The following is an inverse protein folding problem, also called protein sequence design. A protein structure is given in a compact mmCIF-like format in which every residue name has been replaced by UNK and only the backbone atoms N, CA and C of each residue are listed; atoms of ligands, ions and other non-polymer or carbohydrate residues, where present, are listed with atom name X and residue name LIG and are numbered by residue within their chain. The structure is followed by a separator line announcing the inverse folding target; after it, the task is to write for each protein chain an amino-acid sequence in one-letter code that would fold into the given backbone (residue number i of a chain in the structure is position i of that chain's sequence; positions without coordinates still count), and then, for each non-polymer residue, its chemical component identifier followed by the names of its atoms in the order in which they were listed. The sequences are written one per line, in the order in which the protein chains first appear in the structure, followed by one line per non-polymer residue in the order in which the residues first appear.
data_IF_519597631765
#
_entry.id   IF_519597631765
#
_cell.length_a   1.000
_cell.length_b   1.000
_cell.length_c   1.000
_cell.angle_alpha   90.00
_cell.angle_beta   90.00
_cell.angle_gamma   90.00
#
_symmetry.space_group_name_H-M   'P 1'
#
loop_
_entity.id
_entity.type
_entity.pdbx_description
1 polymer ?
#
# COMPACT_ATOMS: atom_id res chain seq x y z
N UNK A 1 20.70 27.00 0.99
CA UNK A 1 20.83 26.96 -0.61
C UNK A 1 19.78 27.63 -1.25
N UNK A 2 20.14 28.06 -2.55
CA UNK A 2 18.90 28.46 -3.52
C UNK A 2 19.05 27.65 -4.59
N UNK A 3 17.66 27.10 -4.81
CA UNK A 3 17.44 26.72 -6.10
C UNK A 3 16.61 27.44 -6.96
N UNK A 4 16.32 27.25 -8.26
CA UNK A 4 15.32 28.27 -8.77
C UNK A 4 14.91 29.49 -8.37
N UNK A 5 15.87 30.02 -7.48
CA UNK A 5 15.78 31.74 -6.94
C UNK A 5 14.77 31.25 -5.69
N UNK A 6 14.20 29.81 -4.81
CA UNK A 6 13.39 29.46 -3.81
C UNK A 6 14.41 28.80 -2.97
N UNK A 7 14.62 29.41 -1.40
CA UNK A 7 15.28 29.34 -0.16
C UNK A 7 15.35 28.11 0.58
N UNK A 8 16.03 27.26 -0.04
CA UNK A 8 16.22 25.90 1.04
C UNK A 8 17.10 26.57 2.80
N UNK A 9 16.14 26.17 3.27
CA UNK A 9 16.54 26.10 4.60
C UNK A 9 17.64 24.94 5.10
N UNK A 10 18.97 25.42 5.26
CA UNK A 10 19.95 24.28 6.07
C UNK A 10 19.19 23.63 7.42
N UNK A 11 18.41 22.64 7.07
CA UNK A 11 17.77 21.82 8.24
C UNK A 11 17.10 20.55 7.75
N UNK A 12 16.90 19.71 8.74
CA UNK A 12 16.42 18.19 8.44
C UNK A 12 15.40 17.85 8.61
N UNK A 13 14.94 16.93 8.06
CA UNK A 13 13.31 16.14 8.22
C UNK A 13 13.75 14.94 9.58
N UNK A 14 12.95 15.22 10.03
CA UNK A 14 13.15 13.49 11.51
C UNK A 14 12.21 13.23 11.11
N UNK A 15 12.60 11.30 10.93
CA UNK A 15 11.53 10.33 10.65
C UNK A 15 12.11 9.19 11.14
N UNK A 16 10.83 8.14 11.65
CA UNK A 16 11.28 6.86 12.26
C UNK A 16 11.04 5.43 11.59
N UNK A 17 11.56 4.30 12.63
CA UNK A 17 11.49 3.15 12.16
C UNK A 17 10.18 2.90 12.26
N UNK A 18 9.42 2.20 10.89
CA UNK A 18 8.37 1.61 11.17
C UNK A 18 8.65 0.03 10.62
N UNK A 19 7.74 -0.83 10.14
CA UNK A 19 7.44 -2.05 9.22
C UNK A 19 6.85 -1.57 8.34
N UNK A 20 7.27 -1.96 6.82
CA UNK A 20 6.61 -1.58 5.89
C UNK A 20 6.29 -2.98 5.04
N UNK A 21 5.12 -3.55 4.50
CA UNK A 21 4.90 -4.70 3.41
C UNK A 21 4.34 -3.94 1.86
N UNK A 22 4.83 -4.94 1.17
CA UNK A 22 4.43 -4.28 -0.27
C UNK A 22 3.26 -5.49 -0.76
N UNK A 23 2.00 -5.38 -1.27
CA UNK A 23 1.55 -6.12 -1.73
C UNK A 23 0.89 -5.78 -3.20
N UNK A 24 0.77 -6.92 -4.01
CA UNK A 24 0.04 -6.70 -5.29
C UNK A 24 -1.42 -7.04 -5.20
N UNK A 25 -2.64 -5.91 -5.78
CA UNK A 25 -3.43 -6.69 -5.70
C UNK A 25 -4.13 -6.49 -7.60
N UNK A 26 -4.37 -7.98 -7.74
CA UNK A 26 -4.40 -7.65 -9.45
C UNK A 26 -5.96 -7.83 -9.47
N UNK A 27 -7.16 -7.67 -10.85
CA UNK A 27 -8.33 -7.73 -11.18
C UNK A 27 -8.45 -8.21 -12.56
N UNK A 28 -9.91 -8.06 -13.09
CA UNK A 28 -9.89 -8.00 -13.91
C UNK A 28 -9.57 -7.47 -14.74
N UNK A 29 -9.48 -6.16 -14.47
CA UNK A 29 -8.44 -4.79 -15.58
C UNK A 29 -7.82 -3.98 -14.01
N UNK A 30 -7.30 -3.01 -14.95
CA UNK A 30 -6.73 -1.95 -13.71
C UNK A 30 -7.81 -1.14 -13.19
N UNK A 31 -8.89 -0.64 -13.65
CA UNK A 31 -10.52 0.37 -12.83
C UNK A 31 -10.57 -0.85 -11.43
N UNK A 32 -10.85 -2.11 -11.45
CA UNK A 32 -11.16 -3.15 -10.78
C UNK A 32 -10.00 -2.87 -9.71
N UNK A 33 -9.03 -3.24 -9.74
CA UNK A 33 -7.63 -3.24 -9.38
C UNK A 33 -7.39 -2.04 -8.28
N UNK A 34 -7.69 -0.65 -8.97
CA UNK A 34 -7.43 0.16 -8.10
C UNK A 34 -8.74 0.51 -7.30
N UNK A 35 -10.22 0.21 -7.84
CA UNK A 35 -10.88 0.03 -6.86
C UNK A 35 -10.85 -0.66 -5.31
N UNK A 36 -10.19 -1.71 -5.70
CA UNK A 36 -10.02 -2.40 -4.45
C UNK A 36 -8.94 -2.05 -3.39
N UNK A 37 -7.61 -1.42 -4.38
CA UNK A 37 -6.24 -0.58 -3.51
C UNK A 37 -7.23 0.62 -3.15
N UNK A 38 -7.73 1.55 -3.84
CA UNK A 38 -8.12 2.86 -2.70
C UNK A 38 -8.85 2.36 -1.97
N UNK A 39 -9.48 1.43 -1.54
CA UNK A 39 -11.04 0.97 -0.64
C UNK A 39 -9.69 0.57 0.59
N UNK A 40 -8.65 -0.20 0.53
CA UNK A 40 -7.24 -0.92 1.23
C UNK A 40 -6.92 0.29 1.92
N UNK A 41 -6.30 1.06 0.77
CA UNK A 41 -5.44 2.39 1.48
C UNK A 41 -6.52 3.59 1.80
N UNK A 42 -7.49 3.90 1.95
CA UNK A 42 -8.21 4.36 2.64
C UNK A 42 -8.43 4.34 3.98
N UNK A 43 -8.55 5.90 4.77
CA UNK A 43 -8.34 5.88 6.34
C UNK A 43 -7.38 5.44 6.72
N UNK A 44 -5.87 5.73 6.07
CA UNK A 44 -4.90 5.66 6.35
C UNK A 44 -3.85 6.76 6.22
N UNK A 45 -4.26 7.51 6.46
CA UNK A 45 -3.12 8.69 6.49
C UNK A 45 -2.35 8.53 7.42
N UNK A 46 -2.15 8.28 9.23
CA UNK A 46 -1.46 8.31 10.18
C UNK A 46 -1.19 6.90 10.87
N UNK A 47 -0.11 6.73 11.10
CA UNK A 47 -0.55 5.78 12.19
C UNK A 47 -0.71 5.98 13.52
N UNK A 48 -0.88 7.46 13.74
CA UNK A 48 -1.46 7.88 15.06
C UNK A 48 -3.00 7.58 15.42
N UNK A 49 -3.73 7.39 14.48
CA UNK A 49 -5.25 7.21 14.71
C UNK A 49 -5.96 6.21 13.64
N UNK A 50 -5.29 5.93 12.54
CA UNK A 50 -5.57 5.54 11.54
C UNK A 50 -5.12 4.14 11.47
N UNK A 51 -3.96 3.37 12.61
CA UNK A 51 -3.63 2.33 12.80
C UNK A 51 -2.15 1.80 11.86
N UNK A 52 -2.82 2.16 10.69
CA UNK A 52 -1.48 2.35 9.43
C UNK A 52 -1.26 3.72 8.82
N UNK A 53 0.10 3.70 7.93
CA UNK A 53 -0.32 4.70 6.72
C UNK A 53 -0.05 3.49 5.45
N UNK A 54 -1.06 3.89 4.25
CA UNK A 54 -0.63 3.43 3.47
C UNK A 54 -1.47 3.82 2.15
N UNK A 55 -1.00 3.73 1.02
CA UNK A 55 -1.33 4.11 -0.15
C UNK A 55 -0.75 3.23 -1.85
N UNK A 56 -1.46 3.81 -2.46
CA UNK A 56 -0.91 3.44 -3.87
C UNK A 56 0.39 3.67 -4.25
N UNK A 57 1.32 2.50 -4.39
CA UNK A 57 2.65 3.13 -4.76
C UNK A 57 2.89 3.24 -6.54
N UNK A 58 2.46 2.13 -7.21
CA UNK A 58 2.13 1.89 -8.53
C UNK A 58 1.45 0.88 -8.99
N UNK A 59 0.46 1.36 -10.77
CA UNK A 59 0.12 0.34 -10.98
C UNK A 59 0.97 -0.42 -11.98
N UNK A 60 0.24 -2.14 -12.13
CA UNK A 60 1.32 -2.70 -12.75
C UNK A 60 0.53 -3.53 -14.07
N UNK A 61 1.24 -3.59 -15.33
CA UNK A 61 0.50 -4.20 -15.99
C UNK A 61 0.81 -5.97 -16.08
N UNK A 62 0.43 -6.54 -16.63
CA UNK A 62 -0.13 -8.16 -17.11
C UNK A 62 1.13 -8.69 -16.92
N UNK A 63 2.31 -8.46 -17.80
CA UNK A 63 3.98 -8.81 -17.43
C UNK A 63 4.14 -9.21 -15.55
N UNK A 64 3.91 -8.07 -15.15
CA UNK A 64 4.48 -7.57 -13.59
C UNK A 64 3.95 -8.54 -12.75
N UNK A 65 2.65 -8.84 -13.26
CA UNK A 65 2.05 -9.69 -11.81
C UNK A 65 2.21 -11.55 -12.18
N UNK A 66 1.75 -11.82 -10.76
CA UNK A 66 1.93 -13.13 -10.62
C UNK A 66 0.91 -14.07 -10.96
N UNK A 67 -0.04 -13.67 -11.87
CA UNK A 67 -1.49 -14.45 -12.39
C UNK A 67 -1.43 -13.82 -13.68
N UNK A 68 -0.97 -13.03 -14.46
CA UNK A 68 -0.63 -12.10 -15.67
C UNK A 68 -2.30 -11.47 -16.21
N UNK A 69 -2.54 -10.89 -14.74
CA UNK A 69 -3.79 -9.66 -14.54
C UNK A 69 -3.26 -8.25 -14.37
N UNK A 70 -3.68 -7.34 -14.71
CA UNK A 70 -3.58 -6.06 -14.52
C UNK A 70 -3.51 -5.89 -13.44
N UNK A 71 -2.59 -5.24 -12.59
CA UNK A 71 -2.32 -4.98 -10.95
C UNK A 71 -2.45 -3.46 -10.57
N UNK A 72 -1.99 -3.37 -9.44
CA UNK A 72 -1.65 -2.11 -8.47
C UNK A 72 -0.82 -2.80 -7.26
N UNK A 73 0.15 -2.16 -6.98
CA UNK A 73 1.09 -2.00 -6.28
C UNK A 73 0.59 -1.31 -5.04
N UNK A 74 0.58 -1.81 -3.86
CA UNK A 74 0.35 -1.29 -2.18
C UNK A 74 1.46 -1.13 -1.50
N UNK A 75 1.70 -0.10 -0.45
CA UNK A 75 2.62 -0.14 0.72
C UNK A 75 2.00 -0.18 1.56
N UNK A 76 1.78 -0.77 2.93
CA UNK A 76 1.20 -0.43 4.40
C UNK A 76 2.87 -0.05 5.09
N UNK A 77 2.58 0.73 5.85
CA UNK A 77 3.23 1.17 6.99
C UNK A 77 2.51 0.56 8.22
N UNK A 78 3.43 0.15 9.48
CA UNK A 78 3.20 0.19 10.71
C UNK A 78 3.87 0.49 11.65
N UNK A 79 3.46 0.74 13.01
CA UNK A 79 4.67 0.79 14.27
C UNK A 79 5.15 -0.27 14.68
N UNK A 80 4.44 -0.80 14.27
CA UNK A 80 5.19 -2.76 14.70
C UNK A 80 4.77 -4.12 13.81
N UNK A 81 5.62 -4.89 13.81
CA UNK A 81 4.92 -6.05 12.72
C UNK A 81 3.94 -7.02 13.34
N UNK A 82 3.19 -6.77 14.84
CA UNK A 82 2.25 -6.89 14.96
C UNK A 82 0.90 -6.47 14.59
N UNK A 83 1.24 -4.93 14.55
CA UNK A 83 -0.12 -4.20 13.66
C UNK A 83 0.25 -4.01 12.83
N UNK A 84 0.83 -4.41 12.05
CA UNK A 84 1.05 -4.39 10.42
C UNK A 84 -0.02 -5.38 9.82
N UNK A 85 1.14 -6.61 10.30
CA UNK A 85 -0.60 -8.04 10.02
C UNK A 85 -2.13 -7.88 10.46
N UNK A 86 -1.91 -7.20 11.58
CA UNK A 86 -3.64 -7.23 12.09
C UNK A 86 -4.16 -6.33 10.81
N UNK A 87 -3.36 -4.80 10.28
CA UNK A 87 -3.97 -4.22 9.35
C UNK A 87 -3.77 -4.23 8.34
N UNK A 88 -3.11 -5.20 7.74
CA UNK A 88 -3.29 -5.91 6.83
C UNK A 88 -4.19 -7.18 6.30
N UNK A 89 -4.53 -7.96 7.40
CA UNK A 89 -5.69 -8.69 7.33
C UNK A 89 -6.78 -7.90 7.50
N UNK A 90 -6.89 -6.97 8.02
CA UNK A 90 -8.26 -6.35 8.31
C UNK A 90 -8.72 -5.93 6.90
N UNK A 91 -7.74 -5.04 6.37
CA UNK A 91 -8.02 -4.68 5.54
C UNK A 91 -7.70 -5.79 3.70
N UNK A 92 -7.23 -6.17 3.89
CA UNK A 92 -7.50 -7.21 2.52
C UNK A 92 -8.84 -8.05 3.05
N UNK A 93 -8.96 -8.55 3.86
CA UNK A 93 -10.25 -9.42 4.17
C UNK A 93 -11.47 -8.45 3.94
N UNK A 94 -11.78 -7.16 4.08
CA UNK A 94 -12.40 -6.44 4.06
C UNK A 94 -13.20 -5.38 3.09
N UNK A 95 -11.87 -5.08 2.08
CA UNK A 95 -11.69 -4.38 0.98
C UNK A 95 -11.55 -5.30 -0.08
N UNK A 96 -10.47 -5.58 -0.19
CA UNK A 96 -10.06 -6.76 -1.00
C UNK A 96 -10.74 -8.19 -1.19
N UNK A 97 -10.93 -9.00 -0.74
CA UNK A 97 -11.53 -10.31 -0.74
C UNK A 97 -13.28 -10.04 -1.04
N UNK A 98 -13.35 -8.55 -1.12
CA UNK A 98 -14.68 -8.06 -1.30
C UNK A 98 -14.78 -7.29 -2.20
N UNK A 99 -13.86 -7.26 -3.10
CA UNK A 99 -13.39 -6.45 -4.34
C UNK A 99 -13.82 -7.25 -5.26
N UNK A 100 -14.74 -7.43 -6.18
CA UNK A 100 -15.02 -8.54 -7.70
C UNK A 100 -13.31 -8.35 -8.07
N UNK A 101 -13.97 -9.73 -8.54
CA UNK A 101 -12.35 -10.22 -9.44
C UNK A 101 -11.30 -10.19 -8.65
N UNK A 102 -10.93 -10.07 -7.55
CA UNK A 102 -9.86 -9.56 -6.72
C UNK A 102 -8.72 -10.72 -6.90
N UNK A 103 -7.32 -10.24 -6.64
CA UNK A 103 -6.35 -11.21 -5.81
C UNK A 103 -5.09 -10.86 -5.31
N UNK A 104 -4.93 -11.45 -4.30
CA UNK A 104 -3.62 -10.64 -3.20
C UNK A 104 -2.70 -11.56 -3.41
N UNK A 105 -1.62 -11.09 -3.47
CA UNK A 105 -0.01 -11.66 -3.80
C UNK A 105 0.91 -10.51 -2.87
N UNK A 106 2.29 -11.41 -2.60
CA UNK A 106 3.34 -11.01 -1.70
C UNK A 106 4.21 -9.80 -2.88
N UNK A 107 4.33 -8.91 -3.11
CA UNK A 107 5.02 -7.74 -3.26
C UNK A 107 6.44 -7.46 -3.10
N UNK A 108 6.78 -8.27 -1.98
CA UNK A 108 8.26 -8.00 -1.42
C UNK A 108 8.77 -9.46 -1.66
N UNK A 109 10.67 -8.93 -2.43
CA UNK A 109 11.39 -10.15 -3.08
C UNK A 109 12.11 -10.81 -1.38
N UNK A 110 11.89 -10.01 -0.34
CA UNK A 110 12.79 -10.76 0.83
C UNK A 110 11.68 -9.99 1.95
N UNK A 111 12.27 -10.45 2.96
CA UNK A 111 11.55 -10.17 4.33
C UNK A 111 11.46 -11.07 4.92
N UNK A 112 11.22 -10.93 6.58
CA UNK A 112 9.95 -11.46 7.78
C UNK A 112 8.96 -12.17 6.60
N UNK A 113 8.67 -13.20 7.06
CA UNK A 113 6.83 -13.77 6.60
C UNK A 113 5.94 -13.25 8.06
N UNK A 114 4.74 -12.71 7.51
CA UNK A 114 3.35 -12.84 8.36
C UNK A 114 2.40 -13.46 7.33
N UNK A 115 1.19 -13.91 8.19
CA UNK A 115 0.11 -14.12 7.28
C UNK A 115 -0.68 -13.24 6.70
N UNK A 116 -0.67 -13.64 5.16
CA UNK A 116 -1.82 -13.18 4.48
C UNK A 116 -3.19 -13.65 4.22
N UNK A 117 -3.08 -14.48 3.16
CA UNK A 117 -4.31 -14.71 3.27
C UNK A 117 -4.71 -16.51 3.63
N UNK A 118 -3.58 -16.97 5.02
CA UNK A 118 -3.57 -17.99 5.77
C UNK A 118 -4.62 -17.67 6.57
N UNK A 119 -4.82 -16.48 6.84
CA UNK A 119 -5.97 -16.39 8.65
C UNK A 119 -7.15 -16.24 7.27
N UNK A 120 -7.35 -15.21 6.30
CA UNK A 120 -8.55 -15.32 5.45
C UNK A 120 -9.20 -16.49 4.56
N UNK A 121 -8.09 -17.53 4.46
CA UNK A 121 -9.46 -18.72 4.13
C UNK A 121 -10.50 -19.50 4.77
N UNK A 122 -10.54 -18.91 6.00
CA UNK A 122 -11.13 -19.73 7.02
C UNK A 122 -12.95 -18.96 6.56
N UNK A 123 -12.95 -17.55 5.96
CA UNK A 123 -14.29 -17.34 4.91
C UNK A 123 -14.49 -18.44 3.84
N UNK A 124 -13.65 -19.50 3.39
CA UNK A 124 -14.30 -19.98 2.73
C UNK A 124 -15.67 -21.65 3.46
N UNK A 125 -15.01 -21.51 4.82
CA UNK A 125 -15.75 -22.25 5.78
C UNK A 125 -15.65 -24.17 5.36
N UNK A 126 -14.16 -24.44 5.14
CA UNK A 126 -14.32 -25.39 4.97
C UNK A 126 -14.11 -25.67 3.08
N UNK A 127 -14.09 -25.16 2.34
CA UNK A 127 -14.23 -25.28 1.03
C UNK A 127 -13.11 -24.53 0.49
N UNK A 128 -12.24 -23.65 1.20
CA UNK A 128 -10.73 -23.40 0.76
C UNK A 128 -10.37 -24.14 0.06
N UNK A 129 -9.41 -24.01 -0.83
CA UNK A 129 -8.44 -24.90 -1.58
C UNK A 129 -6.91 -24.73 -1.44
N UNK A 130 -6.15 -25.85 -0.99
CA UNK A 130 -4.86 -25.14 -0.85
C UNK A 130 -4.08 -25.51 -2.45
N UNK A 131 -3.35 -24.53 -2.97
CA UNK A 131 -2.47 -24.85 -4.05
C UNK A 131 -0.99 -24.61 -3.93
N UNK A 132 -0.14 -25.61 -3.98
CA UNK A 132 1.65 -24.84 -3.77
C UNK A 132 2.07 -24.67 -5.70
N UNK A 133 2.51 -23.78 -6.15
CA UNK A 133 2.87 -23.24 -7.00
C UNK A 133 4.23 -22.76 -6.89
N UNK A 134 5.29 -23.42 -7.36
CA UNK A 134 7.03 -23.21 -7.40
C UNK A 134 7.04 -22.22 -6.14
N UNK A 135 7.07 -23.50 -4.81
CA UNK A 135 7.13 -23.20 -3.77
C UNK A 135 6.49 -22.21 -3.15
N UNK A 136 5.55 -21.46 -4.04
CA UNK A 136 4.74 -20.30 -2.69
C UNK A 136 3.06 -21.09 -2.95
N UNK A 137 2.95 -20.81 -1.52
CA UNK A 137 0.83 -21.45 -1.27
C UNK A 137 0.39 -20.40 -2.02
N UNK A 138 -0.84 -20.79 -2.60
CA UNK A 138 -1.98 -19.88 -2.35
C UNK A 138 -3.29 -20.77 -1.81
N UNK A 139 -4.32 -19.62 -1.61
CA UNK A 139 -6.06 -20.14 -1.14
C UNK A 139 -6.79 -19.54 -1.64
N UNK A 140 -7.09 -20.93 -2.26
CA UNK A 140 -8.58 -20.32 -3.31
C UNK A 140 -9.57 -20.74 -2.62
N UNK A 141 -10.44 -19.27 -1.97
CA UNK A 141 -11.30 -19.20 -1.24
C UNK A 141 -12.81 -19.22 -2.22
N UNK A 142 -13.77 -19.91 -2.08
CA UNK A 142 -15.07 -19.47 -2.52
C UNK A 142 -15.89 -18.31 -2.52
N UNK A 143 -15.85 -17.36 -3.72
CA UNK A 143 -16.61 -16.10 -2.92
C UNK A 143 -18.24 -16.44 -4.34
N UNK A 144 -18.97 -15.41 -4.30
CA UNK A 144 -20.11 -15.42 -5.35
C UNK A 144 -19.91 -15.36 -6.37
N UNK A 145 -18.82 -14.35 -7.44
CA UNK A 145 -18.07 -14.05 -7.93
C UNK A 145 -17.49 -15.04 -8.77
N UNK A 146 -16.94 -16.36 -7.76
CA UNK A 146 -16.40 -17.53 -8.12
C UNK A 146 -15.11 -17.50 -6.92
N UNK A 147 -14.06 -17.01 -7.18
CA UNK A 147 -12.88 -17.63 -6.36
C UNK A 147 -12.07 -16.72 -6.11
N UNK A 148 -11.72 -16.14 -4.72
CA UNK A 148 -10.62 -15.22 -4.66
C UNK A 148 -9.42 -15.70 -4.25
N UNK A 149 -7.71 -15.54 -4.72
CA UNK A 149 -6.65 -16.05 -4.82
C UNK A 149 -6.18 -14.90 -3.86
N UNK A 150 -5.63 -16.05 -2.81
CA UNK A 150 -4.14 -15.31 -1.94
C UNK A 150 -3.24 -15.87 -1.60
N UNK A 151 -1.84 -14.97 -2.48
CA UNK A 151 -0.89 -16.13 -1.61
C UNK A 151 -0.73 -16.16 -0.06
N UNK A 152 0.09 -17.37 0.80
CA UNK A 152 -0.33 -17.47 2.10
C UNK A 152 0.08 -16.57 2.98
N UNK A 153 1.47 -16.07 2.66
CA UNK A 153 2.37 -14.77 3.22
C UNK A 153 2.47 -13.83 2.40
N UNK A 154 2.85 -13.04 2.90
CA UNK A 154 3.72 -11.96 2.75
C UNK A 154 4.27 -11.49 3.64
N UNK A 155 5.60 -10.43 3.34
CA UNK A 155 6.59 -10.03 3.74
C UNK A 155 6.78 -9.25 4.43
N UNK A 156 7.59 -8.48 5.28
CA UNK A 156 7.63 -7.14 5.67
C UNK A 156 9.08 -6.79 5.52
N UNK A 157 9.64 -5.77 5.84
CA UNK A 157 11.14 -5.25 6.42
C UNK A 157 10.86 -3.87 7.41
N UNK A 158 11.58 -3.57 7.78
CA UNK A 158 12.20 -2.59 8.70
C UNK A 158 12.12 -1.26 7.27
N UNK A 159 11.34 -0.06 7.44
CA UNK A 159 11.26 0.98 6.98
C UNK A 159 11.36 2.03 7.60
N UNK A 160 11.19 3.45 7.11
CA UNK A 160 10.73 4.86 7.46
C UNK A 160 9.94 5.64 7.24
N UNK A 161 9.46 5.99 7.96
CA UNK A 161 8.19 6.82 7.41
C UNK A 161 8.37 8.15 8.63
N UNK A 162 7.65 9.46 8.02
CA UNK A 162 7.76 10.26 8.61
C UNK A 162 8.88 11.53 7.95
N UNK A 163 9.58 10.72 6.59
CA UNK A 163 10.37 11.70 5.58
C UNK A 163 9.33 12.83 5.46
N UNK A 164 9.75 13.97 5.23
CA UNK A 164 8.84 15.46 4.81
C UNK A 164 9.64 16.62 4.42
N UNK A 165 8.51 17.64 3.72
CA UNK A 165 9.71 18.58 3.16
C UNK A 165 8.47 19.40 3.60
N UNK A 166 8.65 20.63 3.88
CA UNK A 166 7.62 22.15 4.35
C UNK A 166 7.83 23.13 3.01
N UNK A 167 6.84 23.24 1.98
CA UNK A 167 7.05 23.91 1.33
C UNK A 167 6.10 25.22 1.68
N UNK A 168 6.88 26.54 2.06
CA UNK A 168 6.10 27.47 2.38
C UNK A 168 6.12 28.68 0.52
N UNK A 169 4.55 29.09 0.94
CA UNK A 169 4.06 30.16 -0.71
C UNK A 169 3.56 31.04 0.20
N UNK A 170 3.49 32.38 -0.97
CA UNK A 170 2.47 33.35 -0.44
C UNK A 170 1.11 33.19 -0.55
N UNK A 171 0.79 31.95 -1.10
CA UNK A 171 -0.90 31.94 -1.48
C UNK A 171 -1.06 30.21 -1.74
N UNK A 172 -2.40 30.25 -1.13
CA UNK A 172 -3.00 29.06 -1.40
C UNK A 172 -2.16 28.02 -2.56
N UNK A 173 -2.89 28.59 -3.81
CA UNK A 173 -2.95 28.40 -5.07
C UNK A 173 -1.56 28.18 -5.76
N UNK A 174 -0.55 28.97 -5.04
CA UNK A 174 0.74 28.89 -5.33
C UNK A 174 1.55 27.77 -4.79
N UNK A 175 1.36 27.30 -3.41
CA UNK A 175 1.64 26.21 -2.74
C UNK A 175 0.75 24.74 -2.96
N UNK A 176 -0.31 24.74 -3.22
CA UNK A 176 -0.85 24.03 -4.01
C UNK A 176 -0.12 22.93 -5.42
N UNK A 177 -0.46 24.06 -5.85
CA UNK A 177 0.49 23.98 -7.69
C UNK A 177 1.74 23.19 -7.75
N UNK A 178 3.02 23.81 -6.52
CA UNK A 178 3.79 23.05 -6.68
C UNK A 178 3.91 22.09 -5.72
N UNK A 179 2.89 21.81 -4.86
CA UNK A 179 2.74 20.86 -4.25
C UNK A 179 2.74 19.20 -4.69
N UNK A 180 1.80 19.90 -5.96
CA UNK A 180 1.23 18.94 -6.96
C UNK A 180 1.78 18.11 -7.73
N UNK A 181 2.93 18.96 -8.37
CA UNK A 181 4.53 19.00 -9.46
C UNK A 181 5.05 17.86 -8.33
N UNK A 182 5.23 18.22 -6.90
CA UNK A 182 6.41 17.95 -6.40
C UNK A 182 5.88 16.23 -6.33
N UNK A 183 4.50 15.69 -6.13
CA UNK A 183 3.72 14.65 -5.39
C UNK A 183 3.56 14.34 -7.14
N UNK A 184 3.54 14.08 -7.95
CA UNK A 184 4.23 14.03 -9.44
C UNK A 184 5.34 13.29 -9.81
N UNK A 185 6.21 13.69 -9.08
CA UNK A 185 7.58 13.59 -9.06
C UNK A 185 7.62 12.20 -7.98
N UNK A 186 7.24 12.61 -7.00
CA UNK A 186 7.02 11.33 -5.91
C UNK A 186 6.69 10.20 -6.37
N UNK A 187 5.35 10.54 -6.83
CA UNK A 187 4.85 8.95 -7.67
C UNK A 187 5.97 8.28 -8.98
N UNK A 188 6.85 8.49 -9.16
CA UNK A 188 7.50 8.33 -10.32
C UNK A 188 8.62 7.46 -9.61
N UNK A 189 8.93 7.20 -8.22
CA UNK A 189 9.84 6.67 -7.18
C UNK A 189 9.36 5.52 -6.75
N UNK A 190 9.53 4.49 -7.04
CA UNK A 190 9.82 2.88 -6.60
C UNK A 190 10.22 2.72 -4.88
N UNK A 191 8.85 2.06 -3.98
CA UNK A 191 9.10 1.78 -2.96
C UNK A 191 9.02 3.00 -1.78
N UNK A 192 8.61 4.23 -2.43
CA UNK A 192 7.92 5.51 -2.10
C UNK A 192 6.04 5.81 -2.14
N UNK A 193 5.55 6.07 -0.81
CA UNK A 193 4.08 6.69 -0.98
C UNK A 193 4.17 8.03 -0.52
N UNK A 194 2.95 8.88 -0.29
CA UNK A 194 2.74 9.68 0.41
C UNK A 194 1.41 9.50 0.97
N UNK A 195 0.78 9.05 2.09
CA UNK A 195 -0.12 8.64 2.83
C UNK A 195 -1.78 9.72 2.98
N UNK A 196 -0.87 11.03 2.87
CA UNK A 196 -1.73 11.84 2.94
C UNK A 196 -3.18 12.30 1.80
N UNK A 197 -4.29 12.85 2.01
CA UNK A 197 -4.90 13.25 1.37
C UNK A 197 -4.77 14.06 0.21
N UNK A 198 -4.48 13.54 -1.22
CA UNK A 198 -4.15 13.83 -1.99
C UNK A 198 -2.69 14.19 -2.00
N UNK A 199 -1.93 13.23 -1.05
CA UNK A 199 -0.64 12.93 -0.96
C UNK A 199 -0.05 14.24 -0.24
N UNK A 200 -0.24 15.21 0.31
CA UNK A 200 -0.34 16.29 1.06
C UNK A 200 -0.76 16.34 2.15
N UNK A 201 -0.19 16.77 3.40
CA UNK A 201 -0.51 17.28 4.73
C UNK A 201 -0.28 18.91 4.98
N UNK A 202 -2.09 19.36 5.27
CA UNK A 202 -2.08 20.44 6.10
C UNK A 202 -1.85 20.78 7.20
N UNK A 203 -1.50 19.46 8.35
CA UNK A 203 -1.84 19.74 9.23
C UNK A 203 -0.27 19.22 9.88
N UNK A 204 0.73 20.12 10.54
CA UNK A 204 1.93 19.90 11.12
C UNK A 204 1.72 19.70 12.37
N UNK A 205 1.52 18.57 13.25
CA UNK A 205 1.81 18.19 14.85
C UNK A 205 2.97 18.55 15.10
N UNK A 206 3.08 18.94 16.43
CA UNK A 206 4.27 19.01 17.25
C UNK A 206 3.93 18.44 18.40
#
# INVERSE_FOLDING_TARGET
MLVNGVKIFDTFAEAFPMRATRLIVTAYNSKWAMYGASSMTGFATSVIACGCEAAVETTLTADETPDSRPGVSVLVFAVSSKELAKQVENRVGQCILTCPSSSVFNGMPEGKEFALAKNLRFFGDGWQISKVIRNKRYWRIPTMDGEFVGEENARYKTAIGGGNILILAEDIQSALHISEIGVGEINNLENVIAPFPGELCDQAQK
#
